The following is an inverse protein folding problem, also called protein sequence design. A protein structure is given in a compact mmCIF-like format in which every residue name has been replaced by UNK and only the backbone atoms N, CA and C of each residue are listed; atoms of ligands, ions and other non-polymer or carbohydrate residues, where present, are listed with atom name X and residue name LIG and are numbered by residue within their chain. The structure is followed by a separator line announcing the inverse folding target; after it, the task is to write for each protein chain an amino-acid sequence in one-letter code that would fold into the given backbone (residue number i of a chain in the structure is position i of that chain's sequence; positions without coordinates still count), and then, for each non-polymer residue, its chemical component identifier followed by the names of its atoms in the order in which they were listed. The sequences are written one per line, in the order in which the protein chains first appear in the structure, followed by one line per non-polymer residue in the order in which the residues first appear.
data_IF_400064283760
#
_entry.id   IF_400064283760
#
_cell.length_a   1.000
_cell.length_b   1.000
_cell.length_c   1.000
_cell.angle_alpha   90.00
_cell.angle_beta   90.00
_cell.angle_gamma   90.00
#
_symmetry.space_group_name_H-M   'P 1'
#
loop_
_entity.id
_entity.type
_entity.pdbx_description
1 polymer ?
#
# COMPACT_ATOMS: atom_id res chain seq x y z
N UNK A 1 34.81 -0.68 23.63
CA UNK A 1 35.27 0.40 23.00
C UNK A 1 34.29 0.07 21.45
N UNK A 2 34.67 -1.31 20.92
CA UNK A 2 33.54 -0.96 19.64
C UNK A 2 31.45 -0.71 19.84
N UNK A 3 31.37 -1.13 20.67
CA UNK A 3 29.62 -0.63 21.06
C UNK A 3 29.71 0.72 20.52
N UNK A 4 30.38 1.57 21.70
CA UNK A 4 30.45 3.33 21.31
C UNK A 4 30.55 3.65 20.18
N UNK A 5 30.86 2.99 19.79
CA UNK A 5 31.44 3.44 18.07
C UNK A 5 30.47 2.96 16.53
N UNK A 6 29.76 2.18 17.07
CA UNK A 6 28.03 1.33 16.33
C UNK A 6 27.15 2.28 16.69
N UNK A 7 26.82 2.65 17.89
CA UNK A 7 25.95 3.46 18.43
C UNK A 7 26.13 5.02 17.62
N UNK A 8 26.98 5.24 17.55
CA UNK A 8 27.59 7.21 17.53
C UNK A 8 27.53 6.86 15.81
N UNK A 9 27.70 6.03 15.24
CA UNK A 9 27.72 5.55 13.76
C UNK A 9 26.29 5.75 13.54
N UNK A 10 25.24 4.82 14.15
CA UNK A 10 23.67 4.59 13.98
C UNK A 10 23.08 5.75 14.37
N UNK A 11 23.48 6.30 15.42
CA UNK A 11 22.94 7.70 15.80
C UNK A 11 22.90 8.75 14.55
N UNK A 12 24.35 9.12 13.84
CA UNK A 12 24.59 10.19 13.03
C UNK A 12 23.60 10.37 11.51
N UNK A 13 23.81 8.31 11.40
CA UNK A 13 22.64 8.16 9.94
C UNK A 13 21.35 8.27 10.54
N UNK A 14 20.66 8.05 11.86
CA UNK A 14 19.62 8.60 12.18
C UNK A 14 18.81 9.89 11.94
N UNK A 15 19.84 10.54 12.86
CA UNK A 15 19.84 11.76 12.36
C UNK A 15 19.74 12.94 10.75
N UNK A 16 20.80 12.00 10.28
CA UNK A 16 20.44 12.18 8.68
C UNK A 16 19.35 11.87 8.26
N UNK A 17 18.83 10.93 8.09
CA UNK A 17 17.55 10.56 7.71
C UNK A 17 16.76 11.39 7.87
N UNK A 18 16.20 11.81 9.18
CA UNK A 18 15.31 12.54 10.02
C UNK A 18 15.56 13.73 9.33
N UNK A 19 16.61 14.60 8.63
CA UNK A 19 16.94 15.82 8.65
C UNK A 19 16.76 15.74 6.85
N UNK A 20 17.13 14.79 6.13
CA UNK A 20 16.44 14.52 4.68
C UNK A 20 14.74 14.11 4.18
N UNK A 21 14.41 13.24 4.95
CA UNK A 21 12.92 13.05 5.11
C UNK A 21 11.96 13.85 5.98
N UNK A 22 12.41 14.92 6.95
CA UNK A 22 11.39 15.12 7.50
C UNK A 22 10.87 16.48 6.72
N UNK A 23 11.30 17.35 5.72
CA UNK A 23 10.10 17.66 5.23
C UNK A 23 9.02 17.68 4.44
N UNK A 24 9.38 16.30 3.67
CA UNK A 24 8.74 15.10 2.93
C UNK A 24 7.89 15.49 3.62
N UNK A 25 8.04 14.05 4.81
CA UNK A 25 7.26 13.77 5.69
C UNK A 25 5.99 14.50 6.28
N UNK A 26 6.88 16.01 6.83
CA UNK A 26 5.57 16.96 7.41
C UNK A 26 4.78 17.43 6.17
N UNK A 27 5.06 18.09 5.23
CA UNK A 27 4.39 18.08 3.70
C UNK A 27 3.12 16.91 3.83
N UNK A 28 3.98 15.20 3.63
CA UNK A 28 2.91 14.57 3.68
C UNK A 28 1.94 13.94 4.86
N UNK A 29 2.04 14.83 6.11
CA UNK A 29 1.53 14.33 7.06
C UNK A 29 0.50 15.30 6.89
N UNK A 30 0.78 16.50 6.62
CA UNK A 30 -0.26 17.97 6.37
C UNK A 30 -1.64 17.64 5.14
N UNK A 31 -1.09 17.04 4.05
CA UNK A 31 -1.67 16.16 3.68
C UNK A 31 -2.04 14.87 3.72
N UNK A 32 -2.17 14.24 4.65
CA UNK A 32 -2.92 13.28 5.18
C UNK A 32 -3.80 13.70 6.24
N UNK A 33 -3.70 14.65 6.80
CA UNK A 33 -4.91 15.38 7.82
C UNK A 33 -5.78 16.32 6.68
N UNK A 34 -5.46 16.92 6.01
CA UNK A 34 -6.30 17.58 4.92
C UNK A 34 -7.48 16.61 4.77
N UNK A 35 -6.83 15.22 4.00
CA UNK A 35 -7.55 13.93 3.78
C UNK A 35 -8.59 13.75 4.50
N UNK A 36 -7.91 13.37 5.72
CA UNK A 36 -8.78 13.01 6.99
C UNK A 36 -9.68 13.72 7.07
N UNK A 37 -9.95 15.84 6.73
CA UNK A 37 -10.59 16.68 7.24
C UNK A 37 -11.98 15.77 6.56
N UNK A 38 -11.12 15.95 5.30
CA UNK A 38 -12.36 15.92 4.33
C UNK A 38 -12.88 14.60 4.32
N UNK A 39 -12.71 13.76 4.70
CA UNK A 39 -13.39 12.66 5.32
C UNK A 39 -14.02 12.17 6.56
N UNK A 40 -13.68 13.43 7.48
CA UNK A 40 -14.89 13.50 8.67
C UNK A 40 -15.84 14.44 7.96
N UNK A 41 -15.59 15.42 6.94
CA UNK A 41 -16.59 16.09 6.57
C UNK A 41 -17.72 15.43 5.90
N UNK A 42 -17.52 13.96 5.09
CA UNK A 42 -18.24 13.00 4.27
C UNK A 42 -18.92 12.06 5.02
N UNK A 43 -18.31 11.44 6.21
CA UNK A 43 -18.91 10.32 6.88
C UNK A 43 -19.17 10.45 8.12
N UNK A 44 -19.19 11.91 8.43
CA UNK A 44 -19.21 12.74 10.01
C UNK A 44 -18.40 11.50 11.35
N UNK A 45 -17.47 11.54 11.11
CA UNK A 45 -16.45 10.74 12.14
C UNK A 45 -16.03 11.28 13.25
N UNK A 46 -15.98 10.30 14.22
CA UNK A 46 -15.34 10.53 15.56
C UNK A 46 -13.98 10.99 15.84
N UNK A 47 -13.54 11.45 16.53
CA UNK A 47 -12.49 11.78 17.15
C UNK A 47 -11.31 10.89 16.85
N UNK A 48 -11.52 9.67 17.26
CA UNK A 48 -10.89 8.44 17.47
C UNK A 48 -10.40 8.26 15.47
N UNK A 49 -10.81 8.49 14.67
CA UNK A 49 -10.66 8.56 13.22
C UNK A 49 -9.32 8.80 12.98
N UNK A 50 -9.05 10.27 13.79
CA UNK A 50 -7.42 10.81 13.66
C UNK A 50 -6.64 9.83 14.56
N UNK A 51 -6.59 9.38 15.62
CA UNK A 51 -6.18 8.37 16.46
C UNK A 51 -5.31 7.14 15.49
N UNK A 52 -6.12 6.92 14.46
CA UNK A 52 -6.25 5.35 13.48
C UNK A 52 -5.32 6.14 12.55
N UNK A 53 -5.99 6.92 11.98
CA UNK A 53 -4.98 7.71 10.94
C UNK A 53 -3.71 7.89 11.52
N UNK A 54 -3.37 8.87 12.21
CA UNK A 54 -1.90 9.07 13.24
C UNK A 54 -1.14 8.34 13.03
N UNK A 55 -1.89 7.03 13.91
CA UNK A 55 -1.13 5.69 14.40
C UNK A 55 -0.70 4.84 13.01
N UNK A 56 -1.26 5.02 11.99
CA UNK A 56 -0.66 4.40 10.37
C UNK A 56 0.21 5.56 9.85
N UNK A 57 -0.04 6.28 10.17
CA UNK A 57 1.17 7.42 9.46
C UNK A 57 1.94 7.46 10.31
N UNK A 58 2.37 7.65 11.83
CA UNK A 58 3.55 7.07 12.29
C UNK A 58 3.90 5.60 11.92
N UNK A 59 3.40 4.31 12.03
CA UNK A 59 3.69 3.25 11.34
C UNK A 59 4.43 3.24 9.99
N UNK A 60 4.19 3.83 9.24
CA UNK A 60 4.54 4.08 7.59
C UNK A 60 5.94 5.01 7.73
N UNK A 61 5.93 6.09 8.59
CA UNK A 61 6.67 7.29 8.59
C UNK A 61 8.11 6.31 9.20
N UNK A 62 8.22 5.38 10.34
CA UNK A 62 8.76 4.95 10.72
C UNK A 62 9.41 3.34 9.89
N UNK A 63 8.91 3.35 8.90
CA UNK A 63 8.59 1.95 7.86
C UNK A 63 9.87 2.66 7.01
N UNK A 64 9.69 4.04 6.63
CA UNK A 64 10.49 5.24 5.49
C UNK A 64 11.74 5.27 5.99
N UNK A 65 11.89 6.23 7.25
CA UNK A 65 12.95 6.29 8.02
C UNK A 65 13.89 4.85 8.46
N UNK A 66 13.50 3.54 8.17
CA UNK A 66 14.21 2.30 8.43
C UNK A 66 15.09 2.01 7.57
N UNK A 67 13.85 2.30 6.48
CA UNK A 67 14.40 1.58 5.06
C UNK A 67 14.95 2.27 3.90
N UNK A 68 15.11 3.34 4.29
CA UNK A 68 15.81 4.62 3.63
C UNK A 68 17.74 4.12 3.75
N UNK A 69 17.81 3.57 2.44
CA UNK A 69 19.72 2.90 2.58
C UNK A 69 20.28 4.28 2.10
N UNK A 70 20.93 5.18 3.59
CA UNK A 70 21.52 6.13 3.88
C UNK A 70 23.22 5.37 3.42
N UNK A 71 23.56 4.61 2.11
CA UNK A 71 24.87 4.64 1.86
C UNK A 71 25.54 5.33 0.98
N UNK A 72 24.85 5.93 0.30
CA UNK A 72 25.72 6.96 -0.49
C UNK A 72 25.11 8.69 -1.31
N UNK A 73 25.06 9.21 0.05
CA UNK A 73 24.87 10.87 -1.20
C UNK A 73 23.92 11.44 -1.81
N UNK A 74 22.63 10.41 -1.06
CA UNK A 74 21.40 11.52 -1.90
C UNK A 74 20.83 12.70 -0.68
N UNK A 75 21.00 13.52 -1.61
CA UNK A 75 20.36 15.31 -1.36
C UNK A 75 18.37 15.10 -0.73
N UNK A 76 18.30 14.14 -1.41
CA UNK A 76 16.57 14.21 -1.24
C UNK A 76 16.19 12.74 -1.28
N UNK A 77 14.67 12.73 -0.80
CA UNK A 77 13.74 11.24 -0.94
C UNK A 77 13.50 11.44 -2.36
N UNK A 78 13.89 11.58 -3.77
CA UNK A 78 13.64 11.93 -4.91
C UNK A 78 11.86 11.91 -5.19
N UNK A 79 11.99 12.21 -6.58
CA UNK A 79 10.52 12.94 -6.84
C UNK A 79 9.57 11.72 -6.92
N UNK A 80 9.66 10.68 -7.06
CA UNK A 80 9.02 9.56 -7.13
C UNK A 80 8.71 8.79 -5.78
N UNK A 81 8.79 8.85 -4.81
CA UNK A 81 9.12 8.92 -3.73
C UNK A 81 7.96 9.90 -3.15
N UNK A 82 7.79 10.88 -3.39
CA UNK A 82 7.32 11.97 -2.82
C UNK A 82 5.92 12.15 -3.45
N UNK A 83 5.90 11.51 -4.28
CA UNK A 83 4.14 11.12 -5.39
C UNK A 83 3.90 10.21 -4.24
N UNK A 84 4.91 8.96 -4.26
CA UNK A 84 4.29 7.88 -3.48
C UNK A 84 4.06 7.82 -2.24
N UNK A 85 3.94 9.01 -1.32
CA UNK A 85 3.70 9.55 -0.05
C UNK A 85 2.93 10.41 -0.61
N UNK A 86 2.79 11.31 -1.19
CA UNK A 86 1.26 12.28 -1.27
C UNK A 86 0.41 11.01 -1.64
N UNK A 87 0.33 9.72 -2.40
CA UNK A 87 -0.45 8.58 -2.96
C UNK A 87 -0.55 8.02 -1.38
N UNK A 88 0.20 7.88 -0.35
CA UNK A 88 0.36 7.30 1.28
C UNK A 88 -0.63 8.83 1.84
N UNK A 89 -0.67 9.42 2.03
CA UNK A 89 -1.93 10.78 2.06
C UNK A 89 -3.48 10.49 1.84
N UNK A 90 -3.59 10.00 0.49
CA UNK A 90 -4.76 9.33 0.58
C UNK A 90 -5.30 8.18 0.93
N UNK A 91 -4.14 7.12 0.89
CA UNK A 91 -4.76 5.50 1.39
C UNK A 91 -4.79 5.32 2.41
N UNK A 92 -4.02 6.21 3.71
CA UNK A 92 -4.12 6.03 5.34
C UNK A 92 -5.25 6.50 6.09
N UNK A 93 -5.70 7.81 5.53
CA UNK A 93 -7.33 8.16 5.68
C UNK A 93 -8.37 6.95 5.35
N UNK A 94 -8.62 6.41 3.98
CA UNK A 94 -9.10 5.58 3.47
C UNK A 94 -9.20 4.28 4.38
N UNK A 95 -8.15 3.80 5.00
CA UNK A 95 -7.74 2.93 6.06
C UNK A 95 -8.10 2.98 7.46
N UNK A 96 -8.35 4.58 7.94
CA UNK A 96 -8.72 4.82 8.96
C UNK A 96 -10.37 4.46 8.90
N UNK A 97 -10.94 5.03 7.74
CA UNK A 97 -12.85 5.00 7.45
C UNK A 97 -12.94 3.89 8.17
N UNK A 98 -12.38 2.13 7.42
CA UNK A 98 -12.76 0.86 7.47
C UNK A 98 -12.73 0.78 9.44
N UNK A 99 -11.93 1.34 9.90
CA UNK A 99 -11.68 0.61 11.31
C UNK A 99 -13.25 1.30 12.23
N UNK A 100 -13.39 2.84 11.34
CA UNK A 100 -14.90 3.11 12.58
C UNK A 100 -15.79 2.82 12.27
N UNK A 101 -16.58 2.91 10.64
CA UNK A 101 -17.96 2.51 10.58
C UNK A 101 -17.95 2.51 8.82
N UNK A 102 -18.98 0.93 9.14
CA UNK A 102 -19.38 0.56 7.93
C UNK A 102 -20.20 1.73 6.80
N UNK A 103 -19.20 1.96 5.75
CA UNK A 103 -19.66 2.95 5.00
C UNK A 103 -21.60 2.64 4.55
N UNK A 104 -22.89 3.68 4.78
CA UNK A 104 -23.55 3.04 4.42
C UNK A 104 -24.52 4.49 3.94
N UNK A 105 -24.10 5.09 3.37
CA UNK A 105 -24.08 6.22 2.39
C UNK A 105 -23.63 6.18 0.64
N UNK A 106 -24.87 6.34 -0.18
CA UNK A 106 -23.95 6.37 -1.87
C UNK A 106 -23.60 7.12 -1.75
N UNK A 107 -23.29 8.88 -1.30
CA UNK A 107 -22.38 9.53 -1.39
C UNK A 107 -21.04 9.21 -1.11
N UNK A 108 -20.77 8.22 0.12
CA UNK A 108 -19.36 8.10 0.78
C UNK A 108 -18.90 6.72 -0.02
N UNK A 109 -19.57 6.01 -0.53
CA UNK A 109 -19.13 4.95 -2.04
C UNK A 109 -18.24 5.92 -2.90
N UNK A 110 -18.98 6.49 -3.71
CA UNK A 110 -18.62 7.24 -4.68
C UNK A 110 -17.51 8.18 -4.13
N UNK A 111 -17.35 9.03 -3.33
CA UNK A 111 -16.54 9.52 -2.48
C UNK A 111 -14.92 8.85 -2.13
N UNK A 112 -15.44 7.05 -1.38
CA UNK A 112 -14.18 6.07 -1.42
C UNK A 112 -13.33 5.97 -3.07
N UNK A 113 -14.57 5.41 -3.85
CA UNK A 113 -13.97 5.34 -5.50
C UNK A 113 -12.91 6.33 -6.04
N UNK A 114 -13.64 7.66 -6.01
CA UNK A 114 -13.09 8.82 -6.52
C UNK A 114 -11.47 8.81 -5.90
N UNK A 115 -11.58 9.09 -4.34
CA UNK A 115 -10.24 9.22 -3.77
C UNK A 115 -8.94 7.97 -3.91
N UNK A 116 -9.98 6.63 -4.38
CA UNK A 116 -9.25 5.37 -4.38
C UNK A 116 -8.52 5.22 -6.14
N UNK A 117 -9.65 5.59 -6.77
CA UNK A 117 -9.17 6.00 -8.07
C UNK A 117 -8.16 6.88 -8.38
N UNK A 118 -7.98 8.39 -7.61
CA UNK A 118 -6.53 9.25 -7.91
C UNK A 118 -5.64 8.41 -7.08
N UNK A 119 -6.09 7.62 -6.27
CA UNK A 119 -4.36 6.88 -5.98
C UNK A 119 -4.08 5.50 -6.70
N UNK A 120 -4.70 5.35 -7.52
CA UNK A 120 -4.51 4.55 -8.88
C UNK A 120 -3.98 5.27 -9.65
N UNK A 121 -4.59 6.23 -9.86
CA UNK A 121 -3.78 6.75 -11.17
C UNK A 121 -2.02 7.24 -10.55
N UNK A 122 -2.09 8.23 -9.26
CA UNK A 122 -0.74 8.15 -9.13
C UNK A 122 0.17 7.20 -9.04
N UNK A 123 0.18 5.73 -8.57
CA UNK A 123 0.95 5.10 -9.01
C UNK A 123 1.15 4.75 -10.23
N UNK A 124 0.53 4.99 -11.29
CA UNK A 124 0.85 5.64 -12.27
C UNK A 124 2.05 6.21 -13.26
N UNK A 125 1.65 7.48 -12.38
CA UNK A 125 2.44 8.41 -12.46
C UNK A 125 3.81 8.19 -11.96
N UNK A 126 3.92 7.50 -10.45
CA UNK A 126 5.12 7.16 -10.02
C UNK A 126 6.05 6.15 -11.04
N UNK A 127 5.32 5.39 -11.35
CA UNK A 127 6.26 4.05 -12.48
C UNK A 127 6.46 4.97 -13.42
N UNK A 128 6.03 5.74 -13.80
CA UNK A 128 6.36 6.46 -15.25
C UNK A 128 7.88 7.27 -14.76
N UNK A 129 8.01 8.19 -13.60
CA UNK A 129 8.57 9.02 -13.26
C UNK A 129 10.25 8.50 -12.92
N UNK A 130 9.90 7.27 -12.45
CA UNK A 130 10.78 6.36 -11.83
C UNK A 130 11.43 5.36 -12.72
N UNK A 131 10.89 4.90 -14.21
CA UNK A 131 11.56 4.80 -15.00
C UNK A 131 12.52 5.93 -15.54
N UNK A 132 12.18 6.99 -15.72
CA UNK A 132 12.60 8.04 -16.20
C UNK A 132 14.18 9.07 -15.30
N UNK A 133 13.76 8.33 -14.31
CA UNK A 133 14.83 9.30 -13.64
C UNK A 133 15.88 8.14 -12.15
N UNK A 134 15.22 6.92 -12.35
CA UNK A 134 15.94 5.49 -11.89
C UNK A 134 15.27 5.10 -10.93
N UNK A 135 14.98 3.73 -11.27
CA UNK A 135 14.46 2.93 -9.95
C UNK A 135 15.47 2.98 -9.04
N UNK A 136 14.83 2.99 -7.55
CA UNK A 136 15.36 2.82 -6.14
C UNK A 136 14.50 1.39 -5.46
N UNK A 137 15.49 0.73 -5.01
CA UNK A 137 15.17 -0.31 -4.11
C UNK A 137 14.20 0.00 -3.52
N UNK A 138 14.15 1.31 -2.03
CA UNK A 138 13.29 1.58 -1.43
C UNK A 138 11.74 1.85 -2.01
N UNK A 139 12.12 2.74 -2.81
CA UNK A 139 10.79 2.93 -3.48
C UNK A 139 9.99 2.20 -4.56
N UNK A 140 10.10 0.98 -4.87
CA UNK A 140 9.63 -0.08 -5.11
C UNK A 140 9.16 -1.18 -4.29
N UNK A 141 9.97 -1.10 -2.84
CA UNK A 141 9.78 -1.58 -1.92
C UNK A 141 8.17 -1.09 -1.21
N UNK A 142 8.30 0.12 -1.13
CA UNK A 142 7.21 1.08 -0.40
C UNK A 142 6.13 1.72 -1.34
N UNK A 143 5.89 1.50 -3.15
CA UNK A 143 5.28 1.52 -3.35
C UNK A 143 4.43 -0.11 -3.78
N UNK A 144 5.19 -0.90 -3.59
CA UNK A 144 4.79 -2.37 -3.13
C UNK A 144 3.47 -2.93 -2.09
N UNK A 145 4.22 -1.92 -1.06
CA UNK A 145 3.51 -1.90 0.56
C UNK A 145 1.71 -1.56 0.54
N UNK A 146 2.01 0.06 0.04
CA UNK A 146 0.93 0.73 -0.34
C UNK A 146 -0.01 0.51 -1.65
N UNK A 147 0.24 -0.10 -2.30
CA UNK A 147 -0.58 -0.93 -3.14
C UNK A 147 -1.17 -2.24 -2.66
N UNK A 148 -0.73 -2.88 -1.66
CA UNK A 148 -0.86 -3.73 -1.10
C UNK A 148 -2.02 -3.20 0.06
N UNK A 149 -1.64 -2.12 0.77
CA UNK A 149 -2.59 -2.06 1.74
C UNK A 149 -3.82 -1.52 1.03
N UNK A 150 -4.09 -0.32 -0.14
CA UNK A 150 -4.84 -0.50 -0.91
C UNK A 150 -5.87 -1.41 -1.24
N UNK A 151 -5.50 -2.43 -1.78
CA UNK A 151 -6.37 -3.06 -1.72
C UNK A 151 -6.95 -4.24 -0.59
N UNK A 152 -6.38 -4.20 0.61
CA UNK A 152 -6.77 -4.66 1.75
C UNK A 152 -7.51 -3.35 2.08
N UNK A 153 -7.72 -2.53 2.33
CA UNK A 153 -8.50 -1.50 2.73
C UNK A 153 -9.49 -1.81 1.41
N UNK A 154 -9.58 -1.47 0.36
CA UNK A 154 -11.01 -1.82 -0.66
C UNK A 154 -11.54 -3.05 -0.28
N UNK A 155 -10.86 -4.22 -0.45
CA UNK A 155 -11.56 -5.33 0.50
C UNK A 155 -12.22 -5.62 1.50
N UNK A 156 -11.58 -4.84 2.35
CA UNK A 156 -12.36 -4.75 3.91
C UNK A 156 -13.57 -3.96 3.68
N UNK A 157 -13.55 -2.79 2.60
CA UNK A 157 -14.51 -1.75 2.37
C UNK A 157 -15.84 -2.97 1.79
N UNK A 158 -15.33 -3.51 0.39
CA UNK A 158 -15.96 -4.50 -0.06
C UNK A 158 -16.96 -5.55 1.02
N UNK A 159 -16.12 -6.56 1.36
CA UNK A 159 -16.78 -7.45 2.71
C UNK A 159 -17.84 -6.27 4.00
N UNK A 160 -17.32 -5.06 4.51
CA UNK A 160 -17.93 -4.00 4.81
C UNK A 160 -19.59 -3.58 4.35
N UNK A 161 -19.81 -3.46 3.07
CA UNK A 161 -21.17 -3.18 2.49
C UNK A 161 -22.06 -4.48 2.12
N UNK A 162 -21.57 -5.39 2.85
CA UNK A 162 -21.94 -6.58 2.63
C UNK A 162 -22.49 -7.30 1.20
N UNK A 163 -22.46 -6.39 0.39
CA UNK A 163 -22.47 -7.28 -1.11
C UNK A 163 -21.76 -8.66 -1.24
N UNK A 164 -20.33 -9.10 -0.76
CA UNK A 164 -19.51 -10.05 -0.95
C UNK A 164 -18.92 -10.72 0.59
N UNK A 165 -18.89 -12.24 0.40
CA UNK A 165 -18.20 -12.61 2.05
C UNK A 165 -17.16 -12.26 2.46
N UNK A 166 -16.76 -12.55 3.61
CA UNK A 166 -15.70 -12.61 4.10
C UNK A 166 -13.89 -13.28 3.40
N UNK A 167 -14.26 -14.13 2.48
CA UNK A 167 -13.81 -14.79 1.70
C UNK A 167 -12.50 -13.30 0.68
N UNK A 168 -13.14 -12.23 0.40
CA UNK A 168 -13.04 -10.93 -0.46
C UNK A 168 -11.76 -10.65 0.36
N UNK A 169 -11.56 -10.97 1.47
CA UNK A 169 -10.30 -9.90 2.14
C UNK A 169 -8.83 -10.76 1.42
N UNK A 170 -9.10 -12.06 1.37
CA UNK A 170 -8.25 -12.88 0.98
C UNK A 170 -7.29 -12.19 -0.18
N UNK A 171 -8.18 -10.99 -1.30
CA UNK A 171 -7.48 -10.58 -2.39
C UNK A 171 -6.14 -9.51 -1.56
N UNK A 172 -6.47 -9.01 -0.69
CA UNK A 172 -5.80 -8.10 0.15
C UNK A 172 -5.04 -9.09 1.11
N UNK A 173 -5.23 -9.74 1.78
CA UNK A 173 -4.32 -10.66 2.46
C UNK A 173 -3.20 -11.53 1.64
N UNK A 174 -3.22 -11.86 0.89
CA UNK A 174 -2.55 -12.71 -0.24
C UNK A 174 -0.72 -12.57 0.25
N UNK A 175 -0.76 -10.93 -0.13
CA UNK A 175 0.68 -10.50 0.07
C UNK A 175 1.64 -11.04 0.95
N UNK A 176 0.67 -10.85 2.18
CA UNK A 176 0.97 -10.71 3.62
C UNK A 176 1.21 -12.47 4.09
N UNK A 177 0.51 -13.09 3.16
CA UNK A 177 0.41 -14.43 3.72
C UNK A 177 1.72 -15.10 2.92
N UNK A 178 2.15 -14.34 1.61
CA UNK A 178 3.28 -14.56 1.04
C UNK A 178 4.48 -14.14 1.57
N UNK A 179 4.69 -13.30 2.02
CA UNK A 179 5.38 -12.75 3.28
C UNK A 179 5.89 -13.35 4.42
N UNK A 180 4.81 -13.84 4.96
CA UNK A 180 5.11 -14.54 6.27
C UNK A 180 5.39 -15.98 5.59
N UNK A 181 4.72 -16.59 4.19
CA UNK A 181 5.25 -17.89 4.26
C UNK A 181 6.56 -17.83 3.84
N UNK A 182 7.62 -16.77 3.21
CA UNK A 182 8.97 -16.38 3.09
C UNK A 182 9.71 -16.90 4.51
N UNK A 183 9.25 -16.70 5.61
CA UNK A 183 9.62 -16.64 7.23
C UNK A 183 10.09 -18.06 6.98
N UNK A 184 8.87 -18.98 6.64
CA UNK A 184 8.91 -20.53 6.52
C UNK A 184 9.39 -21.18 5.86
N UNK A 185 9.68 -20.59 4.67
CA UNK A 185 10.70 -21.28 3.88
C UNK A 185 10.92 -19.92 3.16
N UNK A 186 12.86 -19.58 3.37
CA UNK A 186 13.60 -18.67 2.76
C UNK A 186 13.45 -18.91 1.52
N UNK A 187 13.58 -19.95 0.52
CA UNK A 187 13.78 -20.21 -0.81
C UNK A 187 12.01 -19.43 -1.49
N UNK A 188 11.62 -19.26 -0.84
CA UNK A 188 10.82 -17.83 -1.28
C UNK A 188 10.97 -16.77 -1.24
N UNK A 189 11.71 -16.23 0.01
CA UNK A 189 12.24 -14.52 0.02
C UNK A 189 13.38 -14.25 -1.06
N UNK A 190 13.36 -15.56 -2.34
CA UNK A 190 14.40 -14.36 -3.37
C UNK A 190 13.69 -13.65 -4.30
N UNK A 191 14.57 -12.47 -4.27
CA UNK A 191 13.83 -11.44 -5.15
C UNK A 191 13.41 -11.68 -7.11
N UNK A 192 12.22 -11.69 -6.91
CA UNK A 192 11.50 -12.34 -7.87
C UNK A 192 11.28 -10.89 -8.97
N UNK A 193 11.93 -11.03 -10.36
CA UNK A 193 12.13 -10.22 -11.52
C UNK A 193 10.78 -9.09 -11.48
N UNK A 194 11.12 -7.54 -11.47
CA UNK A 194 9.91 -6.87 -11.40
C UNK A 194 9.16 -7.40 -12.67
N UNK A 195 8.12 -8.32 -12.28
CA UNK A 195 7.01 -8.44 -13.88
C UNK A 195 6.14 -7.54 -14.50
N UNK A 196 6.16 -7.39 -15.07
CA UNK A 196 4.83 -6.46 -15.55
C UNK A 196 3.29 -7.58 -15.36
N UNK A 197 3.25 -8.80 -15.44
CA UNK A 197 2.34 -9.66 -14.89
C UNK A 197 1.83 -9.15 -13.65
N UNK A 198 2.42 -9.05 -12.46
CA UNK A 198 2.03 -8.95 -11.19
C UNK A 198 1.82 -7.38 -11.14
N UNK A 199 2.22 -6.72 -11.68
CA UNK A 199 1.85 -4.64 -11.63
C UNK A 199 0.36 -4.99 -12.49
N UNK A 200 0.13 -5.85 -13.86
CA UNK A 200 -1.43 -5.74 -14.27
C UNK A 200 -1.94 -6.07 -13.57
N UNK A 201 -1.87 -7.44 -12.81
CA UNK A 201 -3.03 -8.08 -11.60
C UNK A 201 -3.33 -6.85 -10.68
N UNK A 202 -2.18 -6.51 -9.91
CA UNK A 202 -2.54 -5.82 -8.68
C UNK A 202 -3.59 -4.39 -9.10
N UNK A 203 -3.28 -3.58 -11.02
CA UNK A 203 -4.42 -2.65 -10.93
C UNK A 203 -6.04 -3.82 -11.16
N UNK A 204 -5.78 -4.14 -11.87
CA UNK A 204 -7.28 -5.59 -12.06
C UNK A 204 -7.31 -5.14 -10.93
N UNK A 205 -7.01 -5.92 -9.95
CA UNK A 205 -7.67 -5.89 -8.65
C UNK A 205 -8.50 -4.70 -8.06
N UNK A 206 -7.89 -3.82 -8.28
CA UNK A 206 -8.03 -2.60 -7.46
C UNK A 206 -9.32 -2.14 -8.20
N UNK A 207 -9.10 -1.91 -9.51
CA UNK A 207 -10.14 -2.02 -10.32
C UNK A 207 -11.45 -2.90 -10.12
N UNK A 208 -11.17 -3.97 -9.50
CA UNK A 208 -12.48 -5.20 -9.46
C UNK A 208 -13.09 -4.48 -8.35
N UNK A 209 -12.29 -3.96 -6.74
CA UNK A 209 -12.83 -3.74 -5.61
C UNK A 209 -13.50 -2.62 -5.65
N UNK A 210 -13.20 -1.72 -6.85
CA UNK A 210 -13.27 -0.45 -6.94
C UNK A 210 -14.99 -0.70 -7.62
N UNK A 211 -15.70 -1.13 -8.47
CA UNK A 211 -16.09 -1.71 -9.40
C UNK A 211 -17.29 -2.47 -8.42
N UNK A 212 -16.78 -3.48 -7.71
CA UNK A 212 -18.01 -4.28 -6.66
C UNK A 212 -18.28 -3.24 -5.46
N UNK A 213 -17.59 -1.92 -5.09
CA UNK A 213 -17.60 -1.25 -4.34
C UNK A 213 -18.92 -0.16 -4.84
N UNK A 214 -19.01 0.06 -6.03
CA UNK A 214 -20.09 0.49 -6.57
C UNK A 214 -21.80 0.70 -6.48
N UNK A 215 -21.75 1.50 -5.99
CA UNK A 215 -23.16 1.07 -5.32
C UNK A 215 -24.49 0.81 -6.53
N UNK A 216 -24.11 1.28 -7.56
CA UNK A 216 -24.79 0.51 -8.72
C UNK A 216 -24.96 -0.95 -9.29
N UNK A 217 -23.93 -1.89 -8.59
CA UNK A 217 -22.95 -3.34 -8.92
C UNK A 217 -23.82 -4.22 -7.52
N UNK A 218 -25.33 -4.85 -8.23
CA UNK A 218 -25.75 -6.24 -7.61
C UNK A 218 -24.74 -6.72 -7.13
N UNK A 219 -25.15 -7.50 -5.37
CA UNK A 219 -24.27 -8.08 -4.70
C UNK A 219 -24.05 -9.54 -5.34
N UNK A 220 -24.56 -10.11 -6.25
CA UNK A 220 -24.29 -11.35 -6.82
C UNK A 220 -23.58 -11.31 -8.17
N UNK A 221 -23.53 -10.07 -8.30
CA UNK A 221 -22.42 -9.48 -9.78
C UNK A 221 -20.87 -8.81 -8.90
N UNK A 222 -21.13 -8.26 -8.37
CA UNK A 222 -20.09 -8.15 -7.28
C UNK A 222 -19.61 -9.53 -6.70
N UNK A 223 -20.04 -10.52 -6.17
CA UNK A 223 -19.80 -11.61 -5.34
C UNK A 223 -18.52 -12.35 -6.75
N UNK A 224 -19.28 -12.37 -8.10
CA UNK A 224 -18.90 -13.28 -9.16
C UNK A 224 -17.59 -12.61 -9.74
N UNK A 225 -17.75 -11.12 -9.91
CA UNK A 225 -16.48 -10.38 -10.42
C UNK A 225 -15.31 -10.82 -9.45
N UNK A 226 -15.25 -10.49 -8.41
CA UNK A 226 -14.50 -10.73 -6.60
C UNK A 226 -13.91 -12.08 -7.01
N UNK A 227 -14.80 -13.17 -7.23
CA UNK A 227 -14.47 -14.74 -7.09
C UNK A 227 -13.89 -14.66 -8.47
N UNK A 228 -13.63 -14.36 -9.55
CA UNK A 228 -12.79 -14.27 -10.71
C UNK A 228 -11.64 -13.74 -10.53
N UNK A 229 -11.33 -12.59 -9.88
CA UNK A 229 -10.70 -11.66 -9.84
C UNK A 229 -9.72 -12.62 -8.34
N UNK A 230 -10.35 -12.87 -7.18
CA UNK A 230 -9.34 -13.88 -6.39
C UNK A 230 -8.87 -14.85 -7.43
N UNK A 231 -9.38 -15.40 -7.71
CA UNK A 231 -8.65 -17.03 -9.15
C UNK A 231 -7.62 -16.19 -9.76
N UNK A 232 -8.21 -15.50 -10.57
CA UNK A 232 -6.62 -14.87 -11.14
C UNK A 232 -5.77 -14.73 -10.24
N UNK A 233 -5.70 -13.94 -8.94
CA UNK A 233 -4.49 -13.47 -8.10
C UNK A 233 -4.24 -14.69 -7.40
N UNK A 234 -4.86 -15.87 -6.66
CA UNK A 234 -4.54 -16.87 -6.66
C UNK A 234 -3.67 -17.88 -7.63
N UNK A 235 -4.28 -17.74 -8.68
CA UNK A 235 -3.59 -18.31 -10.17
C UNK A 235 -1.76 -18.20 -10.10
N UNK A 236 -2.07 -16.84 -10.22
CA UNK A 236 -0.27 -15.74 -10.19
C UNK A 236 -0.11 -16.00 -9.15
N UNK A 237 -0.04 -16.52 -8.42
CA UNK A 237 0.80 -16.87 -7.19
C UNK A 237 1.16 -17.90 -6.85
N UNK A 238 0.21 -18.85 -7.48
CA UNK A 238 0.78 -20.28 -7.88
C UNK A 238 1.75 -20.37 -9.04
N UNK A 239 1.59 -19.93 -9.43
CA UNK A 239 2.96 -19.66 -10.82
C UNK A 239 4.07 -19.42 -10.17
N UNK A 240 4.04 -18.31 -9.49
CA UNK A 240 5.48 -17.32 -8.81
C UNK A 240 5.90 -18.64 -7.51
N UNK A 241 5.08 -18.68 -6.75
CA UNK A 241 5.71 -19.75 -5.91
C UNK A 241 6.39 -21.44 -6.75
N UNK A 242 5.95 -21.56 -7.82
CA UNK A 242 6.18 -22.96 -8.74
C UNK A 242 6.91 -22.52 -9.27
N UNK A 243 7.70 -21.28 -9.78
CA UNK A 243 9.02 -21.01 -10.16
C UNK A 243 10.00 -20.62 -9.21
N UNK A 244 9.78 -19.85 -8.10
CA UNK A 244 10.24 -20.35 -7.18
C UNK A 244 11.03 -21.48 -6.13
N UNK A 245 10.12 -22.69 -6.31
CA UNK A 245 10.06 -24.59 -5.83
C UNK A 245 11.31 -25.25 -7.19
N UNK A 246 11.58 -24.13 -8.37
CA UNK A 246 12.30 -25.50 -9.40
C UNK A 246 13.60 -25.08 -8.77
N UNK A 247 13.95 -26.20 -8.68
CA UNK A 247 15.57 -26.56 -8.54
C UNK A 247 16.67 -26.09 -9.60
N UNK A 248 17.12 -25.00 -9.78
CA UNK A 248 18.01 -24.74 -10.57
C UNK A 248 18.32 -23.27 -11.18
N UNK A 249 17.56 -22.50 -10.22
CA UNK A 249 18.06 -20.73 -10.73
C UNK A 249 18.56 -20.20 -9.82
N UNK A 250 19.40 -20.34 -9.13
CA UNK A 250 20.62 -20.17 -7.94
C UNK A 250 21.73 -20.26 -9.18
N UNK A 251 21.76 -19.22 -9.95
CA UNK A 251 23.51 -18.60 -10.17
C UNK A 251 23.02 -17.25 -9.99
#
# INVERSE_FOLDING_TARGET
MIQLSRECSDDQGWQANVRLAGPDLAAGLLATLATACLNTWVFDLSNGYFLGVGFLYVVMAGFVLVSLPLSFGALDLGIANRVTLGRAALVLPLAGVTIQTPVISVIGYWWIILVATVAMILDGVDGWVARRRGPTVFGARFDMELDALLLLVLSVMVWQSGKVGLWVMLIGVLRYLFVAASWLRPSLAAELPASRRRKTICVVQGVVLLVCLGPIIPATMASIIAFVALAMLVSSFAVDVRWLLRPGQRC
#
